data_IF_943995151918
#
_entry.id   IF_943995151918
#
_cell.length_a   1.000
_cell.length_b   1.000
_cell.length_c   1.000
_cell.angle_alpha   90.00
_cell.angle_beta   90.00
_cell.angle_gamma   90.00
#
_symmetry.space_group_name_H-M   'P 1'
#
loop_
_entity.id
_entity.type
_entity.pdbx_description
1 polymer ?
#
# COMPACT_ATOMS: atom_id res chain seq x y z
N UNK A 1 1.56 8.37 2.35
CA UNK A 1 2.40 8.92 3.63
C UNK A 1 1.41 9.18 4.26
N UNK A 2 1.42 9.26 5.73
CA UNK A 2 0.88 9.82 6.88
C UNK A 2 1.61 11.21 6.86
N UNK A 3 0.52 12.59 6.99
CA UNK A 3 0.81 14.11 7.11
C UNK A 3 1.23 14.44 8.25
N UNK A 4 1.36 13.17 9.40
CA UNK A 4 1.49 13.48 10.90
C UNK A 4 3.20 13.24 10.68
N UNK A 5 4.01 12.79 9.58
CA UNK A 5 5.13 12.43 9.18
C UNK A 5 5.95 13.50 8.64
N UNK A 6 4.96 13.91 7.97
CA UNK A 6 5.64 14.94 7.26
C UNK A 6 5.90 16.46 8.06
N UNK A 7 4.61 16.30 9.25
CA UNK A 7 5.30 17.40 10.13
C UNK A 7 6.24 17.34 11.20
N UNK A 8 6.35 16.14 11.25
CA UNK A 8 7.42 16.11 12.02
C UNK A 8 8.85 16.30 10.95
N UNK A 9 8.75 16.27 10.26
CA UNK A 9 10.23 16.26 9.00
C UNK A 9 10.34 17.93 9.06
N UNK A 10 9.01 18.73 8.72
CA UNK A 10 8.88 19.69 8.67
C UNK A 10 9.65 20.58 9.81
N UNK A 11 8.90 20.08 11.11
CA UNK A 11 9.92 20.52 12.53
C UNK A 11 11.35 20.64 12.43
N UNK A 12 11.90 19.32 12.03
CA UNK A 12 13.19 19.11 11.61
C UNK A 12 13.98 20.16 10.76
N UNK A 13 13.49 20.16 9.38
CA UNK A 13 13.48 21.11 8.75
C UNK A 13 13.49 22.53 8.82
N UNK A 14 12.78 22.96 10.07
CA UNK A 14 13.03 24.69 9.93
C UNK A 14 13.75 24.20 11.77
N UNK A 15 14.08 23.62 11.34
CA UNK A 15 15.45 23.53 13.08
C UNK A 15 14.22 23.61 14.58
N UNK A 16 13.13 24.24 14.12
CA UNK A 16 12.78 24.37 15.55
C UNK A 16 11.12 24.33 15.15
N UNK A 17 10.19 23.87 16.52
CA UNK A 17 8.59 23.85 16.22
C UNK A 17 8.16 25.03 16.13
N UNK A 18 8.32 25.79 16.86
CA UNK A 18 8.37 27.69 16.62
C UNK A 18 8.27 27.94 14.95
N UNK A 19 9.21 27.93 14.37
CA UNK A 19 9.55 28.24 12.48
C UNK A 19 8.50 27.63 12.35
N UNK A 20 8.11 26.06 12.21
CA UNK A 20 7.20 25.19 11.25
C UNK A 20 5.81 25.93 11.73
N UNK A 21 5.25 25.95 12.82
CA UNK A 21 4.60 26.73 13.14
C UNK A 21 3.63 28.02 12.33
N UNK A 22 5.21 28.99 12.84
CA UNK A 22 4.81 29.91 11.99
C UNK A 22 4.64 30.49 10.13
N UNK A 23 5.61 29.43 9.64
CA UNK A 23 5.23 28.76 8.42
C UNK A 23 3.66 28.05 7.52
N UNK A 24 3.25 27.36 8.52
CA UNK A 24 2.04 26.86 8.72
C UNK A 24 0.40 27.92 8.85
N UNK A 25 1.13 29.07 9.37
CA UNK A 25 0.17 29.54 10.10
C UNK A 25 -1.00 29.45 11.26
N UNK A 26 -0.23 28.46 12.31
CA UNK A 26 -0.78 28.21 13.54
C UNK A 26 0.42 28.57 14.67
N UNK A 27 -0.75 28.54 16.00
CA UNK A 27 -0.05 28.68 17.11
C UNK A 27 1.10 27.65 17.44
N UNK A 28 2.49 27.70 18.13
CA UNK A 28 2.88 26.39 18.31
C UNK A 28 2.74 25.72 19.51
N UNK A 29 1.68 26.22 20.06
CA UNK A 29 0.54 25.04 20.81
C UNK A 29 0.12 24.33 20.16
N UNK A 30 -0.92 24.86 19.32
CA UNK A 30 -1.70 24.04 17.97
C UNK A 30 -0.34 22.41 17.70
N UNK A 31 0.58 23.09 17.03
CA UNK A 31 1.27 22.02 16.55
C UNK A 31 2.00 20.84 17.35
N UNK A 32 2.51 21.18 18.68
CA UNK A 32 2.44 20.80 19.91
C UNK A 32 1.40 19.48 20.07
N UNK A 33 0.40 20.29 20.04
CA UNK A 33 -0.80 19.41 20.96
C UNK A 33 -1.10 18.32 19.64
N UNK A 34 -1.10 18.60 18.43
CA UNK A 34 -0.78 17.74 17.21
C UNK A 34 0.14 16.96 17.30
N UNK A 35 1.59 16.93 16.92
CA UNK A 35 2.40 16.09 17.07
C UNK A 35 2.45 15.02 18.56
N UNK A 36 2.04 15.31 19.83
CA UNK A 36 1.39 14.38 20.99
C UNK A 36 -0.25 14.13 20.82
N UNK A 37 -0.58 13.76 19.53
CA UNK A 37 -1.62 13.09 19.72
C UNK A 37 -2.40 13.88 20.64
N UNK A 38 -2.72 14.33 21.18
CA UNK A 38 -3.68 15.35 22.31
C UNK A 38 -4.59 16.30 21.60
N UNK A 39 -4.48 16.60 20.65
CA UNK A 39 -5.37 17.69 20.08
C UNK A 39 -7.02 16.70 19.26
N UNK A 40 -7.62 17.39 20.25
CA UNK A 40 -9.20 17.26 20.14
C UNK A 40 -10.20 17.66 18.86
N UNK A 41 -9.45 18.66 17.88
CA UNK A 41 -9.96 19.76 16.77
C UNK A 41 -10.00 18.87 15.40
N UNK A 42 -10.67 19.33 14.59
CA UNK A 42 -10.34 19.33 12.92
C UNK A 42 -8.79 19.16 12.93
N UNK A 43 -8.08 18.29 12.28
CA UNK A 43 -6.71 18.30 11.77
C UNK A 43 -6.63 18.32 10.05
N UNK A 44 -7.88 18.89 9.68
CA UNK A 44 -8.33 18.56 8.31
C UNK A 44 -7.36 19.69 7.63
N UNK A 45 -7.83 21.11 7.90
CA UNK A 45 -7.26 22.26 7.56
C UNK A 45 -5.34 21.89 7.75
N UNK A 46 -4.95 21.43 8.75
CA UNK A 46 -3.53 21.94 9.48
C UNK A 46 -3.03 20.49 8.16
N UNK A 47 -3.17 19.19 7.85
CA UNK A 47 -2.72 18.29 7.51
C UNK A 47 -2.73 18.82 5.35
N UNK A 48 -4.10 19.86 5.04
CA UNK A 48 -3.94 20.13 3.77
C UNK A 48 -2.70 21.10 4.07
N UNK A 49 -2.68 22.01 4.64
CA UNK A 49 -1.67 22.76 4.49
C UNK A 49 -0.09 22.07 5.15
N UNK A 50 0.11 21.60 5.69
CA UNK A 50 1.54 21.17 5.55
C UNK A 50 1.40 20.15 4.16
N UNK A 51 0.70 19.62 3.37
CA UNK A 51 0.91 19.04 2.12
C UNK A 51 1.15 20.09 1.34
N UNK A 52 0.40 21.31 1.19
CA UNK A 52 1.25 22.29 0.29
C UNK A 52 2.28 23.04 0.32
N UNK A 53 2.67 22.95 1.74
CA UNK A 53 4.38 23.97 2.04
C UNK A 53 5.48 22.43 1.99
N UNK A 54 5.07 21.45 2.74
CA UNK A 54 6.13 20.45 2.34
C UNK A 54 5.97 19.31 1.98
N UNK A 55 4.47 18.66 0.75
CA UNK A 55 4.32 17.68 0.25
C UNK A 55 4.95 17.35 -0.56
N UNK A 56 5.79 18.51 -1.45
CA UNK A 56 6.55 18.69 -2.55
C UNK A 56 7.86 17.94 -2.10
N UNK A 57 8.78 18.04 -0.83
CA UNK A 57 9.87 18.17 -0.44
C UNK A 57 10.54 16.68 -0.69
N UNK A 58 11.03 16.36 -2.13
CA UNK A 58 12.40 15.62 -1.92
C UNK A 58 13.19 16.57 -1.08
N UNK A 59 13.87 15.83 -0.57
CA UNK A 59 14.71 16.48 0.63
C UNK A 59 15.69 18.08 -0.19
N UNK A 60 15.16 18.90 0.16
CA UNK A 60 15.83 19.71 -0.36
C UNK A 60 17.42 19.83 0.46
N UNK A 61 18.28 19.17 -0.05
CA UNK A 61 19.86 18.76 0.39
C UNK A 61 20.44 20.00 -0.11
N UNK A 62 20.82 21.31 0.59
CA UNK A 62 21.57 22.43 0.38
C UNK A 62 22.91 22.31 -0.58
N UNK A 63 22.51 21.64 -1.81
CA UNK A 63 24.00 21.45 -2.27
C UNK A 63 24.53 22.66 -3.35
N UNK A 64 25.97 22.78 -2.92
CA UNK A 64 26.01 24.23 -3.34
C UNK A 64 25.92 24.58 -4.53
N UNK A 65 26.05 25.64 -5.50
CA UNK A 65 26.32 25.99 -6.67
C UNK A 65 27.35 25.25 -7.65
N UNK A 66 27.24 24.53 -8.52
CA UNK A 66 28.75 23.88 -9.41
C UNK A 66 28.68 22.34 -8.62
N UNK A 67 27.80 22.00 -7.84
CA UNK A 67 28.02 20.20 -7.63
C UNK A 67 26.77 19.96 -7.56
N UNK A 68 27.19 18.31 -7.77
CA UNK A 68 26.13 16.93 -7.71
C UNK A 68 26.33 15.98 -6.68
N UNK A 69 25.12 15.78 -6.20
CA UNK A 69 25.32 14.65 -5.49
C UNK A 69 25.50 13.12 -6.21
N UNK A 70 25.99 12.36 -6.14
CA UNK A 70 26.15 10.81 -6.44
C UNK A 70 25.43 9.69 -5.55
N UNK A 71 25.55 8.65 -6.09
CA UNK A 71 25.17 7.61 -5.56
C UNK A 71 25.00 6.98 -4.26
N UNK A 72 26.80 7.15 -4.23
CA UNK A 72 26.89 7.65 -2.61
C UNK A 72 26.74 8.33 -1.70
N UNK A 73 25.86 9.42 -2.20
CA UNK A 73 25.93 10.65 -1.48
C UNK A 73 26.94 11.79 -1.24
N UNK A 74 27.89 11.50 -1.96
CA UNK A 74 28.79 12.98 -2.28
C UNK A 74 28.71 13.42 -2.83
N UNK A 75 29.11 14.75 -3.05
CA UNK A 75 29.19 16.15 -3.24
C UNK A 75 30.25 16.20 -4.46
N UNK A 76 30.04 16.17 -5.78
CA UNK A 76 30.53 16.27 -6.70
C UNK A 76 30.83 17.53 -7.77
N UNK A 77 31.87 17.79 -7.99
CA UNK A 77 32.24 19.39 -8.78
C UNK A 77 31.37 18.76 -10.18
N UNK A 78 30.46 19.92 -10.68
CA UNK A 78 30.17 19.22 -12.40
C UNK A 78 30.77 19.40 -13.43
N UNK A 79 32.37 20.23 -13.56
CA UNK A 79 33.59 19.98 -14.00
C UNK A 79 34.35 18.54 -14.10
N UNK A 80 33.76 17.98 -13.07
CA UNK A 80 34.77 16.08 -13.07
C UNK A 80 33.49 15.38 -13.08
N UNK A 81 32.57 16.09 -13.58
CA UNK A 81 31.76 14.47 -14.10
C UNK A 81 32.17 14.58 -15.86
N UNK A 82 31.64 13.54 -15.85
CA UNK A 82 31.87 13.52 -17.73
C UNK A 82 30.44 13.81 -18.19
N UNK A 83 30.74 14.51 -19.03
CA UNK A 83 29.43 14.98 -20.35
C UNK A 83 28.73 13.86 -20.56
N UNK A 84 28.88 12.67 -20.75
CA UNK A 84 27.78 11.41 -20.91
C UNK A 84 26.86 11.60 -20.04
N UNK A 85 27.96 11.30 -18.56
CA UNK A 85 26.79 10.88 -17.19
C UNK A 85 26.00 12.27 -16.85
N UNK A 86 26.22 13.78 -17.37
CA UNK A 86 25.60 14.59 -17.58
C UNK A 86 24.24 14.28 -18.01
N UNK A 87 24.53 13.80 -19.44
CA UNK A 87 23.31 14.35 -20.51
C UNK A 87 22.46 13.00 -20.28
N UNK A 88 22.93 11.70 -19.41
CA UNK A 88 22.56 10.62 -18.84
C UNK A 88 21.50 11.14 -18.18
N UNK A 89 21.95 11.55 -17.68
CA UNK A 89 21.62 12.38 -16.04
C UNK A 89 19.71 13.40 -16.00
N UNK A 90 20.22 14.14 -16.96
CA UNK A 90 19.15 14.98 -17.63
C UNK A 90 17.84 13.97 -18.26
N UNK A 91 18.13 13.57 -19.36
CA UNK A 91 17.29 12.94 -19.86
C UNK A 91 16.59 11.88 -19.08
N UNK A 92 17.24 11.27 -17.64
CA UNK A 92 16.43 10.35 -17.03
C UNK A 92 15.47 10.96 -15.71
N UNK A 93 15.98 12.48 -15.22
CA UNK A 93 15.51 13.12 -15.04
C UNK A 93 13.96 13.50 -15.62
N UNK A 94 14.34 14.16 -16.99
CA UNK A 94 13.05 14.97 -17.31
C UNK A 94 12.11 13.89 -17.75
N UNK A 95 12.53 12.34 -17.85
CA UNK A 95 11.37 11.27 -17.98
C UNK A 95 11.05 10.77 -16.60
N UNK A 96 11.70 10.81 -15.93
CA UNK A 96 10.75 10.78 -14.52
C UNK A 96 10.16 12.26 -14.04
N UNK A 97 10.00 13.42 -14.58
CA UNK A 97 9.53 14.31 -14.57
C UNK A 97 8.37 14.42 -14.89
N UNK A 98 7.82 14.03 -16.31
CA UNK A 98 6.86 13.23 -17.08
C UNK A 98 6.07 12.81 -16.44
N UNK A 99 6.92 11.40 -16.10
CA UNK A 99 6.16 10.32 -15.38
C UNK A 99 5.14 10.88 -14.25
N UNK A 100 6.22 11.39 -13.31
CA UNK A 100 5.47 12.18 -11.87
C UNK A 100 4.05 12.81 -12.34
N UNK A 101 4.16 13.47 -13.21
CA UNK A 101 3.22 14.25 -13.71
C UNK A 101 1.99 13.75 -14.00
N UNK A 102 2.09 12.17 -14.99
CA UNK A 102 1.02 11.49 -15.52
C UNK A 102 0.76 10.67 -14.19
N UNK A 103 1.55 9.85 -13.39
CA UNK A 103 1.25 9.52 -12.19
C UNK A 103 0.41 10.58 -11.15
N UNK A 104 0.55 11.51 -10.96
CA UNK A 104 -0.44 12.59 -10.56
C UNK A 104 -2.00 12.87 -10.95
N UNK A 105 -2.02 12.84 -12.55
CA UNK A 105 -3.11 13.02 -13.51
C UNK A 105 -3.80 11.49 -12.70
N UNK A 106 -3.54 10.70 -13.34
CA UNK A 106 -4.37 9.27 -12.83
C UNK A 106 -4.43 9.17 -11.44
N UNK A 107 -3.84 9.41 -10.29
CA UNK A 107 -4.34 9.44 -8.67
C UNK A 107 -5.01 10.48 -8.44
N UNK A 108 -5.49 11.66 -9.16
CA UNK A 108 -5.96 12.49 -9.36
C UNK A 108 -7.48 11.84 -9.79
N UNK A 109 -7.55 11.42 -10.61
CA UNK A 109 -7.91 10.91 -11.77
C UNK A 109 -9.05 9.97 -10.86
N UNK A 110 -7.98 9.42 -10.22
CA UNK A 110 -8.91 8.24 -9.29
C UNK A 110 -9.37 8.42 -7.76
N UNK A 111 -9.35 9.08 -7.57
CA UNK A 111 -10.18 10.28 -6.57
C UNK A 111 -11.13 10.61 -6.56
N UNK A 112 -11.53 11.30 -7.80
CA UNK A 112 -12.20 12.04 -8.19
C UNK A 112 -13.40 11.09 -8.53
N UNK A 113 -12.86 9.77 -9.54
CA UNK A 113 -13.78 8.64 -10.02
C UNK A 113 -14.46 8.13 -8.94
N UNK A 114 -13.51 7.91 -7.61
CA UNK A 114 -14.36 7.30 -6.37
C UNK A 114 -15.10 7.63 -5.66
N UNK A 115 -15.26 9.34 -5.46
CA UNK A 115 -15.93 10.22 -4.68
C UNK A 115 -17.41 10.42 -5.73
N UNK A 116 -17.10 11.11 -6.87
CA UNK A 116 -18.39 10.43 -7.98
C UNK A 116 -19.09 9.61 -8.02
N UNK A 117 -18.19 8.48 -8.29
CA UNK A 117 -19.12 7.04 -8.18
C UNK A 117 -20.17 7.18 -6.85
N UNK A 118 -19.09 7.12 -5.24
CA UNK A 118 -19.98 7.14 -4.41
C UNK A 118 -21.32 8.28 -4.18
N UNK A 119 -21.24 9.10 -4.64
CA UNK A 119 -22.09 10.43 -4.55
C UNK A 119 -23.80 9.44 -5.64
N UNK A 120 -22.92 9.41 -6.98
CA UNK A 120 -23.83 8.92 -7.37
C UNK A 120 -25.06 7.56 -6.98
N UNK A 121 -24.10 6.54 -6.21
CA UNK A 121 -24.60 5.36 -5.46
C UNK A 121 -25.73 6.21 -4.21
N UNK A 122 -25.21 7.36 -3.54
CA UNK A 122 -26.26 7.92 -2.67
C UNK A 122 -27.49 8.20 -2.96
N UNK A 123 -27.33 9.24 -4.30
CA UNK A 123 -28.26 9.78 -4.70
C UNK A 123 -29.26 8.49 -5.09
N UNK A 124 -28.84 7.50 -5.76
CA UNK A 124 -29.68 6.52 -6.56
C UNK A 124 -30.26 5.92 -5.18
N UNK A 125 -29.73 5.79 -4.21
CA UNK A 125 -30.16 4.66 -2.65
C UNK A 125 -31.35 5.74 -2.32
N UNK A 126 -31.11 7.36 -1.78
CA UNK A 126 -32.03 7.96 -2.11
C UNK A 126 -33.76 8.59 -2.39
N UNK A 127 -33.30 7.92 -3.60
CA UNK A 127 -34.73 8.03 -4.45
C UNK A 127 -35.33 6.55 -3.92
N UNK A 128 -34.55 6.25 -3.03
CA UNK A 128 -35.80 4.45 -2.22
C UNK A 128 -35.67 4.50 -1.00
N UNK A 129 -35.31 5.36 0.03
CA UNK A 129 -35.14 5.68 1.35
C UNK A 129 -34.02 4.52 1.72
N UNK A 130 -33.23 4.10 0.97
CA UNK A 130 -32.38 2.74 1.53
C UNK A 130 -31.21 3.86 1.81
N UNK A 131 -30.23 3.06 2.69
CA UNK A 131 -28.71 3.48 3.00
C UNK A 131 -28.28 2.30 2.77
N UNK A 132 -27.01 2.68 1.64
CA UNK A 132 -26.38 1.54 0.94
C UNK A 132 -25.24 1.59 2.11
N UNK A 133 -25.01 0.50 3.01
CA UNK A 133 -24.25 0.36 3.76
C UNK A 133 -22.63 0.72 3.49
N UNK A 134 -22.17 1.66 3.53
CA UNK A 134 -20.78 2.07 3.55
C UNK A 134 -20.43 1.50 1.96
N UNK A 135 -18.93 2.36 1.92
CA UNK A 135 -18.17 2.40 0.38
C UNK A 135 -17.75 0.73 -0.10
N UNK A 136 -18.23 -0.26 0.63
CA UNK A 136 -17.59 -1.44 0.45
C UNK A 136 -18.34 -2.53 -0.44
N UNK A 137 -18.87 -2.08 -1.43
CA UNK A 137 -19.40 -2.66 -2.16
C UNK A 137 -18.71 -3.22 -3.25
N UNK A 138 -18.89 -4.13 -4.20
CA UNK A 138 -18.51 -4.54 -5.58
C UNK A 138 -19.89 -4.13 -6.22
N UNK A 139 -19.51 -2.88 -7.39
CA UNK A 139 -20.70 -2.09 -8.40
C UNK A 139 -20.27 -1.86 -9.79
N UNK A 140 -21.17 -2.58 -10.44
CA UNK A 140 -20.91 -2.33 -11.88
C UNK A 140 -22.32 -1.06 -12.47
N UNK A 141 -21.58 0.01 -12.89
CA UNK A 141 -22.25 0.87 -13.61
C UNK A 141 -22.07 0.62 -15.17
N UNK A 142 -23.07 0.57 -15.78
CA UNK A 142 -23.12 0.62 -17.58
C UNK A 142 -23.79 1.61 -18.14
N UNK A 143 -23.50 2.33 -19.47
CA UNK A 143 -23.39 3.36 -19.91
C UNK A 143 -24.96 2.97 -20.34
N UNK A 144 -26.15 4.01 -20.78
CA UNK A 144 -27.66 3.78 -20.86
C UNK A 144 -27.41 3.25 -22.56
N UNK A 145 -26.50 3.22 -23.54
CA UNK A 145 -26.64 2.31 -24.82
C UNK A 145 -25.73 0.87 -24.93
N UNK A 146 -25.07 0.39 -23.19
CA UNK A 146 -24.39 -0.13 -23.06
C UNK A 146 -23.12 -0.34 -23.80
N UNK A 147 -23.03 0.58 -24.12
CA UNK A 147 -21.37 0.74 -25.26
C UNK A 147 -20.14 0.84 -23.64
N UNK A 148 -20.00 1.41 -22.51
CA UNK A 148 -19.41 1.65 -21.16
C UNK A 148 -19.82 0.84 -20.46
N UNK A 149 -18.42 0.49 -19.33
CA UNK A 149 -18.99 -0.08 -18.09
C UNK A 149 -18.02 0.57 -17.03
N UNK A 150 -18.55 0.89 -15.81
CA UNK A 150 -17.41 1.09 -14.64
C UNK A 150 -17.53 0.04 -13.69
N UNK A 151 -16.87 -0.50 -13.52
CA UNK A 151 -16.67 -1.39 -12.23
C UNK A 151 -15.56 -0.55 -10.92
N UNK A 152 -16.72 -1.00 -9.79
CA UNK A 152 -15.75 -0.97 -8.55
C UNK A 152 -15.57 -2.40 -8.06
N UNK A 153 -14.29 -2.76 -7.51
CA UNK A 153 -13.91 -3.79 -7.10
C UNK A 153 -13.45 -3.45 -5.73
N UNK A 154 -14.13 -4.39 -4.76
CA UNK A 154 -13.26 -4.52 -3.47
C UNK A 154 -12.88 -5.38 -3.28
N UNK A 155 -11.18 -5.85 -2.45
CA UNK A 155 -10.88 -6.92 -2.27
C UNK A 155 -9.87 -6.71 -0.68
N UNK A 156 -10.52 -7.55 -0.21
CA UNK A 156 -10.13 -7.73 1.44
C UNK A 156 -8.35 -7.78 1.32
N UNK A 157 -7.63 -6.99 2.10
CA UNK A 157 -6.25 -7.29 2.58
C UNK A 157 -6.43 -8.72 3.68
N UNK A 158 -5.73 -10.08 3.51
CA UNK A 158 -6.00 -10.66 4.71
C UNK A 158 -4.15 -10.64 5.16
N UNK A 159 -4.40 -11.09 6.48
CA UNK A 159 -2.91 -11.29 7.29
C UNK A 159 -3.21 -12.09 8.34
N UNK A 160 -2.04 -12.21 9.01
CA UNK A 160 -2.20 -13.51 10.01
C UNK A 160 -2.36 -13.25 11.65
N UNK A 161 -3.02 -13.38 12.41
CA UNK A 161 -2.63 -12.96 13.67
C UNK A 161 -1.77 -14.36 14.41
N UNK A 162 -1.43 -14.13 15.72
CA UNK A 162 -0.96 -14.75 16.65
C UNK A 162 -1.23 -16.47 16.68
N UNK A 163 -2.34 -16.38 15.86
CA UNK A 163 -2.89 -18.12 16.16
C UNK A 163 -2.19 -19.14 15.20
N UNK A 164 -2.09 -18.47 14.04
CA UNK A 164 -0.79 -19.01 13.01
C UNK A 164 0.41 -19.76 13.53
N UNK A 165 0.93 -18.71 14.82
CA UNK A 165 1.87 -19.16 15.43
C UNK A 165 1.86 -20.71 16.46
N UNK A 166 0.59 -20.92 16.89
CA UNK A 166 0.04 -22.34 17.80
C UNK A 166 -0.01 -23.09 16.73
N UNK A 167 -0.48 -22.78 15.52
CA UNK A 167 -0.77 -23.93 14.13
C UNK A 167 0.74 -24.64 14.06
N UNK A 168 1.93 -23.62 13.83
CA UNK A 168 3.45 -24.35 13.58
C UNK A 168 3.34 -24.85 14.77
N UNK A 169 3.22 -24.43 16.33
CA UNK A 169 3.51 -25.27 17.22
C UNK A 169 3.13 -26.97 17.30
N UNK A 170 1.42 -26.57 16.57
CA UNK A 170 1.03 -28.14 16.48
C UNK A 170 1.65 -29.17 15.38
N UNK A 171 1.75 -28.12 14.74
CA UNK A 171 2.29 -28.94 13.23
C UNK A 171 4.07 -30.07 13.65
N UNK A 172 5.03 -28.99 14.05
CA UNK A 172 5.79 -29.31 14.34
C UNK A 172 5.92 -30.77 15.41
N UNK A 173 5.08 -30.67 16.37
CA UNK A 173 4.44 -31.71 17.06
C UNK A 173 4.23 -32.72 16.20
N UNK A 174 3.09 -32.44 15.33
CA UNK A 174 2.84 -34.00 14.42
C UNK A 174 4.05 -33.90 13.73
N UNK A 175 4.66 -33.52 13.08
CA UNK A 175 5.81 -34.17 12.48
C UNK A 175 6.99 -34.32 13.44
N UNK A 176 7.45 -34.00 14.69
CA UNK A 176 8.37 -34.70 15.31
C UNK A 176 7.90 -35.95 15.98
N UNK A 177 6.65 -36.33 16.15
CA UNK A 177 5.84 -37.83 16.41
C UNK A 177 5.77 -38.70 15.56
N UNK A 178 5.61 -38.30 13.84
CA UNK A 178 5.63 -38.76 12.68
C UNK A 178 7.01 -39.21 12.29
N UNK A 179 8.56 -38.37 12.76
CA UNK A 179 9.57 -38.56 12.47
C UNK A 179 10.40 -39.22 13.47
N UNK A 180 9.95 -39.11 14.83
CA UNK A 180 10.68 -40.09 15.19
C UNK A 180 11.27 -41.64 15.21
N UNK A 181 10.53 -42.43 14.24
CA UNK A 181 11.75 -43.34 14.01
C UNK A 181 12.51 -43.42 13.01
N UNK A 182 12.39 -42.36 12.56
CA UNK A 182 13.11 -42.06 10.79
C UNK A 182 14.41 -41.39 10.54
N UNK A 183 15.29 -42.04 9.87
CA UNK A 183 16.59 -41.15 10.12
C UNK A 183 17.15 -39.83 10.16
N UNK A 184 18.15 -39.62 10.70
CA UNK A 184 18.25 -38.33 11.03
C UNK A 184 18.50 -37.43 9.67
N UNK A 185 18.74 -38.12 8.51
CA UNK A 185 18.80 -37.11 7.37
C UNK A 185 17.32 -36.99 6.67
N UNK A 186 16.24 -37.84 7.09
CA UNK A 186 14.91 -37.66 6.66
C UNK A 186 14.32 -36.68 7.32
N UNK A 187 14.85 -36.70 9.13
CA UNK A 187 13.99 -35.43 9.65
C UNK A 187 14.83 -34.03 9.61
N UNK A 188 15.78 -33.97 9.12
CA UNK A 188 16.86 -32.73 8.59
C UNK A 188 15.87 -32.10 7.29
N UNK A 189 16.09 -32.93 6.48
CA UNK A 189 15.09 -33.03 5.20
C UNK A 189 13.65 -32.31 5.42
N UNK A 190 12.84 -32.84 6.14
CA UNK A 190 11.77 -32.50 6.66
C UNK A 190 11.53 -31.08 7.47
N UNK A 191 12.56 -31.15 8.38
CA UNK A 191 12.74 -29.58 9.29
C UNK A 191 13.13 -28.36 8.52
N UNK A 192 13.87 -28.71 8.02
CA UNK A 192 14.29 -27.40 6.31
C UNK A 192 12.98 -27.32 5.80
N UNK A 193 12.32 -28.27 4.63
CA UNK A 193 11.47 -27.97 4.28
C UNK A 193 10.35 -27.12 4.89
N UNK A 194 10.06 -26.99 6.39
CA UNK A 194 9.07 -26.51 6.83
C UNK A 194 9.90 -25.05 7.62
N UNK A 195 11.16 -25.00 7.09
CA UNK A 195 11.47 -23.38 8.27
C UNK A 195 10.79 -22.15 7.57
N UNK A 196 10.68 -20.91 8.52
CA UNK A 196 10.05 -20.23 8.21
C UNK A 196 11.34 -19.01 7.36
N UNK A 197 10.98 -18.45 6.37
CA UNK A 197 11.51 -17.75 5.49
C UNK A 197 13.04 -16.99 6.77
N UNK A 198 13.93 -16.59 6.28
CA UNK A 198 15.34 -15.79 6.65
C UNK A 198 15.12 -14.39 7.43
N UNK A 199 13.81 -13.87 7.29
CA UNK A 199 13.06 -12.93 8.10
C UNK A 199 12.25 -13.51 9.83
N UNK A 200 12.37 -14.87 9.65
CA UNK A 200 11.75 -15.67 10.78
C UNK A 200 9.73 -15.11 10.46
N UNK A 201 9.98 -14.85 9.54
CA UNK A 201 8.57 -14.67 8.84
C UNK A 201 7.79 -16.18 8.38
N UNK A 202 6.68 -16.33 8.74
CA UNK A 202 5.94 -17.48 8.48
C UNK A 202 5.82 -17.57 6.84
N UNK A 203 5.88 -18.73 5.88
CA UNK A 203 5.19 -18.33 4.74
C UNK A 203 4.32 -19.10 4.68
N UNK A 204 3.40 -18.19 4.74
CA UNK A 204 1.43 -18.11 4.64
C UNK A 204 1.35 -18.79 3.35
N UNK A 205 1.57 -18.55 2.25
CA UNK A 205 1.01 -19.49 1.22
C UNK A 205 1.66 -20.93 1.42
N UNK A 206 3.03 -21.27 1.69
CA UNK A 206 2.65 -22.86 1.91
C UNK A 206 2.16 -23.52 3.26
N UNK A 207 1.99 -22.74 4.39
CA UNK A 207 1.24 -23.14 5.37
C UNK A 207 -0.37 -23.47 5.20
N UNK A 208 -0.96 -22.63 4.47
CA UNK A 208 -2.00 -22.49 3.72
C UNK A 208 -2.26 -23.45 2.97
N UNK A 209 -0.92 -24.22 2.18
CA UNK A 209 -1.37 -25.08 0.86
C UNK A 209 -1.13 -26.37 1.53
N UNK A 210 -0.74 -26.66 3.03
CA UNK A 210 -1.01 -28.13 3.87
C UNK A 210 -2.61 -28.51 4.36
N UNK A 211 -3.19 -27.30 3.86
CA UNK A 211 -4.83 -27.40 4.33
C UNK A 211 -5.11 -28.52 2.85
N UNK A 212 -4.49 -28.59 1.83
CA UNK A 212 -5.18 -29.53 0.61
C UNK A 212 -4.43 -31.12 1.19
N UNK A 213 -3.88 -31.79 2.39
CA UNK A 213 -3.65 -32.82 2.86
C UNK A 213 -4.29 -33.13 3.73
N UNK A 214 -5.49 -34.11 3.25
CA UNK A 214 -6.54 -34.57 4.03
C UNK A 214 -5.92 -35.94 4.70
N UNK A 215 -5.16 -35.45 5.79
CA UNK A 215 -4.88 -36.33 7.32
C UNK A 215 -5.60 -36.31 8.39
N UNK A 216 -5.84 -37.39 8.88
CA UNK A 216 -6.67 -38.17 9.64
C UNK A 216 -5.77 -38.40 11.36
N UNK A 217 -4.89 -36.97 11.61
CA UNK A 217 -4.75 -37.12 12.77
C UNK A 217 -5.60 -35.72 13.58
N UNK A 218 -5.78 -35.99 14.62
CA UNK A 218 -5.91 -35.17 16.07
C UNK A 218 -5.80 -33.74 16.05
N UNK A 219 -4.01 -34.01 15.97
CA UNK A 219 -3.16 -32.77 16.40
C UNK A 219 -3.41 -31.85 15.32
N UNK A 220 -2.91 -32.46 14.10
CA UNK A 220 -3.08 -32.46 12.62
C UNK A 220 -4.50 -31.24 12.43
N UNK A 221 -5.36 -31.77 12.66
CA UNK A 221 -6.95 -31.49 12.58
C UNK A 221 -7.04 -30.40 13.29
N UNK A 222 -6.82 -29.73 14.15
CA UNK A 222 -6.35 -29.12 15.38
C UNK A 222 -5.89 -27.82 14.86
N UNK A 223 -4.12 -28.28 14.48
CA UNK A 223 -3.37 -27.31 13.39
C UNK A 223 -4.42 -26.74 12.21
N UNK A 224 -4.79 -27.07 11.55
CA UNK A 224 -5.71 -26.99 10.09
C UNK A 224 -6.46 -25.47 10.73
N UNK A 225 -7.46 -26.22 11.94
CA UNK A 225 -8.03 -25.70 12.11
C UNK A 225 -7.85 -23.80 12.59
N UNK A 226 -6.45 -23.71 13.59
CA UNK A 226 -5.69 -22.98 14.15
C UNK A 226 -5.37 -22.22 12.84
N UNK A 227 -4.72 -22.62 11.71
CA UNK A 227 -4.55 -22.11 10.35
C UNK A 227 -5.62 -21.20 9.79
N UNK A 228 -6.81 -21.82 9.79
CA UNK A 228 -7.97 -20.76 9.37
C UNK A 228 -8.66 -19.75 10.25
N UNK A 229 -8.51 -20.19 11.49
CA UNK A 229 -9.28 -18.76 12.64
C UNK A 229 -7.89 -18.00 12.34
N UNK A 230 -6.27 -17.97 11.47
CA UNK A 230 -5.70 -17.15 12.26
C UNK A 230 -5.52 -15.62 10.85
N UNK A 231 -6.48 -16.47 9.62
CA UNK A 231 -6.66 -15.15 8.54
C UNK A 231 -7.30 -13.85 9.06
N UNK A 232 -7.36 -13.05 9.24
CA UNK A 232 -7.74 -12.06 9.94
C UNK A 232 -8.04 -11.02 7.95
N UNK A 233 -9.06 -9.71 8.21
CA UNK A 233 -9.08 -8.86 7.30
C UNK A 233 -8.46 -7.51 8.15
N UNK A 234 -7.33 -7.35 7.46
CA UNK A 234 -6.42 -6.34 7.74
C UNK A 234 -6.94 -4.91 7.44
N UNK A 235 -7.32 -5.08 5.85
CA UNK A 235 -7.92 -3.37 5.46
C UNK A 235 -8.47 -4.23 3.84
N UNK A 236 -8.97 -3.52 3.20
CA UNK A 236 -9.54 -3.72 2.14
C UNK A 236 -9.48 -2.49 0.99
N UNK A 237 -8.58 -2.99 -0.39
CA UNK A 237 -8.24 -2.42 -1.39
C UNK A 237 -9.40 -2.22 -2.66
N UNK A 238 -9.81 -0.95 -2.99
CA UNK A 238 -10.57 -0.88 -4.08
C UNK A 238 -9.73 -0.72 -5.15
N UNK A 239 -10.78 -1.16 -6.08
CA UNK A 239 -9.72 -1.21 -7.79
C UNK A 239 -11.05 -0.64 -8.85
N UNK A 240 -10.74 0.31 -9.31
CA UNK A 240 -11.59 0.86 -10.14
C UNK A 240 -11.15 0.11 -12.19
N UNK A 241 -12.09 -0.11 -12.80
CA UNK A 241 -11.63 -0.84 -14.16
C UNK A 241 -13.09 0.12 -14.79
N UNK A 242 -12.20 0.38 -16.23
CA UNK A 242 -13.17 1.07 -17.37
C UNK A 242 -13.00 0.44 -18.59
N UNK A 243 -14.50 -0.43 -18.91
CA UNK A 243 -14.26 -1.25 -20.27
C UNK A 243 -15.28 -0.09 -21.16
N UNK A 244 -14.93 -0.50 -22.42
CA UNK A 244 -15.33 -0.60 -24.12
C UNK A 244 -16.26 -1.80 -24.56
N UNK A 245 -17.23 -1.89 -25.24
CA UNK A 245 -17.47 -2.83 -25.63
C UNK A 245 -17.00 -3.01 -26.98
N UNK A 246 -16.90 -3.96 -27.82
CA UNK A 246 -16.09 -4.14 -28.81
C UNK A 246 -17.05 -4.42 -29.76
N UNK A 247 -16.79 -4.55 -31.51
CA UNK A 247 -17.71 -4.92 -32.28
C UNK A 247 -17.93 -6.16 -32.18
N UNK A 248 -17.44 -7.23 -31.75
CA UNK A 248 -18.09 -8.61 -31.43
C UNK A 248 -19.10 -8.68 -29.97
N UNK A 249 -19.21 -7.30 -29.35
CA UNK A 249 -20.40 -7.25 -28.49
C UNK A 249 -18.86 -7.55 -26.99
N UNK A 250 -18.11 -7.97 -26.53
CA UNK A 250 -17.34 -8.37 -25.59
C UNK A 250 -16.19 -6.97 -24.69
N UNK A 251 -16.82 -6.69 -23.61
CA UNK A 251 -16.21 -5.67 -22.93
C UNK A 251 -14.59 -6.01 -22.68
N UNK A 252 -13.60 -4.95 -23.36
CA UNK A 252 -12.07 -4.70 -23.45
C UNK A 252 -12.24 -3.87 -22.12
N UNK A 253 -10.92 -4.22 -21.21
CA UNK A 253 -10.73 -3.30 -20.40
C UNK A 253 -9.87 -1.68 -20.99
N UNK A 254 -9.88 -0.65 -20.70
CA UNK A 254 -9.77 0.29 -21.27
C UNK A 254 -7.92 0.69 -20.26
N UNK A 255 -6.87 0.31 -20.75
CA UNK A 255 -6.03 0.24 -20.05
C UNK A 255 -5.76 1.67 -19.75
N UNK A 256 -5.00 1.85 -18.31
CA UNK A 256 -4.62 3.08 -17.89
C UNK A 256 -2.97 3.23 -17.16
N UNK A 257 -2.54 1.39 -17.25
CA UNK A 257 -0.92 1.23 -17.19
C UNK A 257 -0.08 1.81 -18.28
N UNK A 258 1.25 1.75 -18.09
CA UNK A 258 2.16 2.20 -19.37
C UNK A 258 2.40 0.94 -19.74
N UNK A 259 2.33 -0.40 -18.93
CA UNK A 259 2.81 -1.61 -19.41
C UNK A 259 1.90 -2.20 -20.28
N UNK A 260 0.61 -2.06 -20.96
CA UNK A 260 -0.33 -2.42 -21.05
C UNK A 260 -1.01 -1.58 -22.66
N UNK A 261 -0.37 -0.44 -23.07
CA UNK A 261 -1.22 0.86 -23.25
C UNK A 261 0.06 0.28 -25.10
#
# INVERSE_FOLDING_TARGET
MSWTRLLHQAVAAEGSMAAAARKLGYSTSTISRIMAGTYSADTGAVAAKVKEIYGSTTMNENIPDGYKKNSLGHLVPIETIKEEDLARDEFVLEAVAKARNISHVVTTFKLQLADDMQAFLDLAAEKYGATLGGARGNVTLTSFDGRYQLMRAVSDLLDFNETLQAAKALIDTCLREWTSDSRPEVRALIEDAFQVDKKGKINAKRILGLRKLNINDEKWRRAMEAISDSLTVTGSRTYFRLYERDEGGNYRQIPLDFSTV
#
